data_IF_377421616060
#
_entry.id   IF_377421616060
#
_cell.length_a   1.000
_cell.length_b   1.000
_cell.length_c   1.000
_cell.angle_alpha   90.00
_cell.angle_beta   90.00
_cell.angle_gamma   90.00
#
_symmetry.space_group_name_H-M   'P 1'
#
loop_
_entity.id
_entity.type
_entity.pdbx_description
1 polymer ?
#
# COMPACT_ATOMS: atom_id res chain seq x y z
N UNK A 1 26.22 8.34 5.20
CA UNK A 1 25.33 9.41 6.66
C UNK A 1 25.90 8.85 7.74
N UNK A 2 26.70 7.64 7.92
CA UNK A 2 26.96 7.32 8.93
C UNK A 2 29.04 7.81 8.81
N UNK A 3 29.35 8.25 8.04
CA UNK A 3 30.90 8.64 7.99
C UNK A 3 30.77 10.45 8.16
N UNK A 4 29.70 10.76 8.95
CA UNK A 4 29.50 12.80 9.13
C UNK A 4 29.57 12.69 10.52
N UNK A 5 29.69 11.97 11.14
CA UNK A 5 29.50 11.89 12.91
C UNK A 5 28.42 12.72 13.61
N UNK A 6 27.03 13.02 11.96
CA UNK A 6 26.12 14.14 13.22
C UNK A 6 24.86 13.35 14.12
N UNK A 7 24.99 13.93 14.95
CA UNK A 7 23.66 13.08 15.67
C UNK A 7 22.65 13.17 15.32
N UNK A 8 22.16 12.20 15.09
CA UNK A 8 20.96 11.83 15.18
C UNK A 8 19.32 13.12 15.01
N UNK A 9 19.59 13.43 16.45
CA UNK A 9 18.76 14.45 16.75
C UNK A 9 19.11 15.80 16.25
N UNK A 10 20.47 16.31 15.81
CA UNK A 10 20.51 17.58 14.80
C UNK A 10 19.93 17.63 13.33
N UNK A 11 20.23 15.73 12.82
CA UNK A 11 19.70 15.80 11.52
C UNK A 11 18.42 15.82 11.50
N UNK A 12 17.82 15.60 12.27
CA UNK A 12 16.34 15.29 12.14
C UNK A 12 15.26 16.76 12.81
N UNK A 13 16.44 17.87 13.75
CA UNK A 13 15.98 19.01 13.65
C UNK A 13 15.94 19.77 12.70
N UNK A 14 17.00 19.68 11.48
CA UNK A 14 16.96 20.12 10.58
C UNK A 14 16.27 20.10 9.86
N UNK A 15 16.13 19.16 9.43
CA UNK A 15 14.86 18.76 8.38
C UNK A 15 13.58 18.81 8.75
N UNK A 16 13.07 19.06 9.95
CA UNK A 16 11.77 19.37 11.00
C UNK A 16 11.90 21.09 10.74
N UNK A 17 12.72 21.69 10.83
CA UNK A 17 12.77 23.13 10.89
C UNK A 17 12.84 23.49 9.06
N UNK A 18 13.59 22.41 8.33
CA UNK A 18 13.24 23.00 7.07
C UNK A 18 12.22 22.66 6.29
N UNK A 19 11.34 21.94 6.82
CA UNK A 19 9.91 20.90 6.72
C UNK A 19 8.82 22.26 7.23
N UNK A 20 9.19 23.16 8.14
CA UNK A 20 8.24 23.92 8.94
C UNK A 20 8.34 25.25 8.05
N UNK A 21 9.54 25.74 8.02
CA UNK A 21 10.04 26.58 7.15
C UNK A 21 9.29 26.71 5.61
N UNK A 22 9.59 25.60 5.00
CA UNK A 22 8.76 25.33 3.75
C UNK A 22 7.18 25.55 3.79
N UNK A 23 6.42 24.99 4.63
CA UNK A 23 4.69 24.96 4.92
C UNK A 23 4.69 26.53 5.65
N UNK A 24 5.49 26.98 6.16
CA UNK A 24 4.81 28.77 6.18
C UNK A 24 5.12 29.51 5.31
N UNK A 25 6.10 28.95 4.73
CA UNK A 25 6.30 30.07 3.04
C UNK A 25 5.08 29.62 2.00
N UNK A 26 4.64 28.03 2.02
CA UNK A 26 3.73 27.90 1.24
C UNK A 26 1.94 28.43 1.84
N UNK A 27 1.85 28.44 3.23
CA UNK A 27 0.93 28.27 3.54
C UNK A 27 -0.04 29.43 2.99
N UNK A 28 0.29 30.85 2.65
CA UNK A 28 -0.52 32.13 2.18
C UNK A 28 -0.83 31.74 0.80
N UNK A 29 -0.55 30.54 0.17
CA UNK A 29 -0.94 30.37 -1.13
C UNK A 29 -2.04 28.81 -1.51
N UNK A 30 -2.07 28.20 0.07
CA UNK A 30 -2.55 26.99 0.35
C UNK A 30 -3.94 26.94 0.56
N UNK A 31 -3.99 28.29 1.62
CA UNK A 31 -5.35 27.98 2.52
C UNK A 31 -6.02 29.46 2.00
N UNK A 32 -6.30 29.79 0.58
CA UNK A 32 -7.66 30.29 0.03
C UNK A 32 -8.92 29.77 0.03
N UNK A 33 -8.65 28.72 0.20
CA UNK A 33 -10.16 28.34 0.01
C UNK A 33 -10.83 28.46 1.33
N UNK A 34 -11.97 29.08 1.90
CA UNK A 34 -13.16 29.13 2.55
C UNK A 34 -13.76 27.47 3.06
N UNK A 35 -13.26 27.76 4.36
CA UNK A 35 -13.85 25.93 4.83
C UNK A 35 -15.50 26.37 4.10
N UNK A 36 -15.93 25.00 4.00
CA UNK A 36 -17.04 24.34 3.97
C UNK A 36 -17.55 24.21 5.09
N UNK A 37 -17.93 24.58 6.01
CA UNK A 37 -18.68 24.87 7.43
C UNK A 37 -19.79 23.71 7.20
N UNK A 38 -20.44 23.29 6.83
CA UNK A 38 -21.86 22.95 6.63
C UNK A 38 -21.81 21.29 6.97
N UNK A 39 -20.44 20.40 6.90
CA UNK A 39 -20.88 19.30 7.35
C UNK A 39 -20.19 18.77 8.65
N UNK A 40 -21.12 18.13 9.50
CA UNK A 40 -19.93 17.76 10.82
C UNK A 40 -19.16 16.62 10.54
N UNK A 41 -18.18 16.75 10.59
CA UNK A 41 -17.27 15.83 10.41
C UNK A 41 -17.60 14.20 11.02
N UNK A 42 -18.08 13.60 10.75
CA UNK A 42 -17.73 11.97 11.34
C UNK A 42 -16.52 11.32 11.55
N UNK A 43 -15.73 11.53 12.36
CA UNK A 43 -14.44 10.98 12.38
C UNK A 43 -13.92 9.20 11.88
N UNK A 44 -15.23 8.78 11.63
CA UNK A 44 -15.91 7.58 11.24
C UNK A 44 -16.75 7.05 10.47
N UNK A 45 -16.52 7.38 9.42
CA UNK A 45 -17.94 7.16 8.65
C UNK A 45 -17.53 5.58 7.90
N UNK A 46 -18.60 5.26 7.87
CA UNK A 46 -18.23 3.81 7.29
C UNK A 46 -18.45 4.28 5.28
N UNK A 47 -17.93 3.52 4.50
CA UNK A 47 -18.07 3.15 3.19
C UNK A 47 -19.30 2.90 2.88
N UNK A 48 -20.10 3.60 2.15
CA UNK A 48 -21.33 3.03 1.58
C UNK A 48 -20.75 2.11 0.26
N UNK A 49 -22.47 1.21 0.78
CA UNK A 49 -22.32 -0.15 -0.22
C UNK A 49 -21.50 -0.25 -1.34
N UNK A 50 -21.50 0.79 -2.23
CA UNK A 50 -21.38 0.98 -3.40
C UNK A 50 -19.45 1.50 -3.64
N UNK A 51 -19.13 1.63 -2.47
CA UNK A 51 -17.60 1.82 -2.08
C UNK A 51 -17.02 0.65 -1.25
N UNK A 52 -17.87 -0.15 -0.97
CA UNK A 52 -17.38 -0.86 0.26
C UNK A 52 -15.77 -1.70 -0.77
N UNK A 53 -16.23 -2.43 -1.98
CA UNK A 53 -15.35 -3.28 -3.03
C UNK A 53 -14.23 -2.15 -2.67
N UNK A 54 -14.01 -0.74 -3.21
CA UNK A 54 -12.55 -0.28 -3.02
C UNK A 54 -12.06 -0.27 -1.61
N UNK A 55 -12.98 -0.01 -0.76
CA UNK A 55 -12.38 0.18 0.72
C UNK A 55 -11.46 -1.01 1.18
N UNK A 56 -11.89 -2.56 0.57
CA UNK A 56 -11.37 -3.62 0.34
C UNK A 56 -9.89 -3.78 -0.18
N UNK A 57 -10.57 -3.12 -1.50
CA UNK A 57 -8.97 -3.29 -2.07
C UNK A 57 -7.91 -2.45 -1.45
N UNK A 58 -8.44 -1.66 -0.84
CA UNK A 58 -7.56 -0.62 -0.61
C UNK A 58 -7.03 -1.41 0.91
N UNK A 59 -7.86 -1.95 1.72
CA UNK A 59 -7.17 -2.55 2.73
C UNK A 59 -6.75 -3.53 2.31
N UNK A 60 -6.55 -4.49 1.54
CA UNK A 60 -5.44 -5.59 0.74
C UNK A 60 -4.32 -5.05 0.61
N UNK A 61 -4.17 -4.16 0.04
CA UNK A 61 -2.90 -3.37 -0.76
C UNK A 61 -2.47 -2.69 0.53
N UNK A 62 -3.10 -1.96 1.50
CA UNK A 62 -2.25 -1.24 2.61
C UNK A 62 -1.87 -2.36 3.69
N UNK A 63 -2.60 -3.74 3.58
CA UNK A 63 -1.91 -4.32 4.67
C UNK A 63 -0.97 -5.14 4.24
N UNK A 64 -0.67 -5.42 3.09
CA UNK A 64 0.35 -6.34 1.90
C UNK A 64 1.75 -5.30 2.46
N UNK A 65 1.00 -3.99 1.92
CA UNK A 65 2.52 -2.97 1.95
C UNK A 65 3.09 -3.38 3.02
N UNK A 66 2.43 -2.67 4.15
CA UNK A 66 2.70 -2.90 5.45
C UNK A 66 3.59 -3.79 6.35
N UNK A 67 3.24 -5.20 5.82
CA UNK A 67 3.53 -6.63 5.62
C UNK A 67 4.82 -6.74 5.76
N UNK A 68 5.15 -6.03 4.34
CA UNK A 68 6.54 -5.99 3.97
C UNK A 68 7.28 -5.29 4.55
N UNK A 69 7.08 -4.30 4.93
CA UNK A 69 7.80 -2.94 5.82
C UNK A 69 8.11 -3.88 7.03
N UNK A 70 7.37 -4.47 7.96
CA UNK A 70 7.53 -4.83 9.08
C UNK A 70 8.14 -6.06 9.25
N UNK A 71 7.46 -7.31 8.41
CA UNK A 71 7.91 -8.16 8.58
C UNK A 71 8.83 -9.39 7.79
N UNK A 72 9.46 -8.13 6.40
CA UNK A 72 10.10 -9.23 5.08
C UNK A 72 11.80 -8.96 5.95
N UNK A 73 11.96 -7.78 6.60
CA UNK A 73 13.65 -8.44 6.85
C UNK A 73 13.62 -9.49 8.27
N UNK A 74 12.67 -9.57 8.98
CA UNK A 74 12.22 -10.68 10.00
C UNK A 74 12.31 -12.07 9.41
N UNK A 75 11.40 -12.24 8.26
CA UNK A 75 11.02 -13.57 7.52
C UNK A 75 12.66 -13.97 6.94
N UNK A 76 13.41 -13.11 6.04
CA UNK A 76 14.46 -13.17 5.86
C UNK A 76 15.37 -13.90 6.80
N UNK A 77 15.76 -13.81 7.95
CA UNK A 77 16.31 -13.29 9.18
C UNK A 77 15.93 -14.92 10.19
N UNK A 78 14.88 -15.36 10.62
CA UNK A 78 13.78 -16.22 11.36
C UNK A 78 13.72 -17.67 10.55
N UNK A 79 12.93 -17.64 9.00
CA UNK A 79 12.44 -18.43 8.42
C UNK A 79 13.90 -18.93 7.74
N UNK A 80 14.62 -18.25 6.82
CA UNK A 80 15.56 -18.26 5.79
C UNK A 80 16.94 -18.41 6.55
N UNK A 81 17.03 -17.89 7.41
CA UNK A 81 18.51 -17.95 8.06
C UNK A 81 19.49 -17.03 7.52
N UNK A 82 18.61 -16.08 7.01
CA UNK A 82 19.74 -15.12 6.00
C UNK A 82 20.20 -14.15 6.75
N UNK A 83 21.64 -13.58 5.98
CA UNK A 83 22.21 -12.54 7.18
C UNK A 83 21.21 -11.07 7.29
N UNK A 84 21.48 -9.99 7.67
CA UNK A 84 21.11 -8.66 8.15
C UNK A 84 21.32 -8.22 6.61
N UNK A 85 22.17 -8.66 6.25
CA UNK A 85 22.74 -7.44 4.96
C UNK A 85 21.77 -8.17 3.95
N UNK A 86 21.67 -9.70 3.19
CA UNK A 86 20.05 -10.14 2.92
C UNK A 86 19.12 -9.63 3.22
N UNK A 87 18.87 -9.64 4.34
CA UNK A 87 17.44 -9.15 4.61
C UNK A 87 17.17 -7.55 4.22
N UNK A 88 17.96 -6.79 3.97
CA UNK A 88 18.27 -5.32 3.45
C UNK A 88 17.97 -5.46 1.96
N UNK A 89 19.13 -5.77 1.47
CA UNK A 89 18.69 -6.25 0.07
C UNK A 89 17.78 -6.57 -0.47
N UNK A 90 16.70 -7.48 -0.05
CA UNK A 90 15.47 -8.24 -0.36
C UNK A 90 14.39 -6.84 -0.20
N UNK A 91 14.35 -6.18 0.94
CA UNK A 91 13.50 -5.15 1.32
C UNK A 91 14.37 -4.27 0.21
N UNK A 92 15.24 -3.87 -0.30
CA UNK A 92 15.80 -2.91 -1.32
C UNK A 92 15.31 -3.18 -2.13
N UNK A 93 15.34 -4.65 -3.22
CA UNK A 93 14.69 -4.81 -4.08
C UNK A 93 12.91 -4.72 -4.30
N UNK A 94 12.27 -4.93 -3.00
CA UNK A 94 11.10 -5.03 -2.63
C UNK A 94 10.64 -3.24 -3.15
N UNK A 95 11.21 -2.39 -2.23
CA UNK A 95 10.96 -0.63 -2.79
C UNK A 95 11.12 -0.40 -3.65
N UNK A 96 12.63 -0.77 -4.94
CA UNK A 96 12.58 -0.46 -6.08
C UNK A 96 11.75 -0.78 -6.88
N UNK A 97 11.46 -1.93 -6.81
CA UNK A 97 9.83 -2.94 -7.65
C UNK A 97 8.83 -1.80 -7.42
N UNK A 98 8.64 -1.40 -6.58
CA UNK A 98 7.17 -0.42 -5.62
C UNK A 98 7.29 0.48 -6.32
N UNK A 99 8.87 1.26 -6.71
CA UNK A 99 8.37 2.79 -6.71
C UNK A 99 8.45 2.62 -8.52
N UNK A 100 9.18 1.85 -8.92
CA UNK A 100 9.52 1.39 -10.94
C UNK A 100 7.67 1.03 -10.94
N UNK A 101 6.93 0.60 -10.01
CA UNK A 101 5.80 0.12 -10.77
C UNK A 101 4.60 0.90 -10.34
N UNK A 102 4.84 2.16 -9.65
CA UNK A 102 4.25 3.34 -9.54
C UNK A 102 4.33 4.30 -11.00
N UNK A 103 5.80 4.45 -11.17
CA UNK A 103 6.01 5.15 -12.71
C UNK A 103 5.42 4.19 -13.71
N UNK A 104 5.34 3.12 -14.32
CA UNK A 104 5.02 2.42 -15.15
C UNK A 104 3.20 2.28 -14.68
N UNK A 105 2.58 2.31 -13.59
CA UNK A 105 1.41 2.45 -13.69
C UNK A 105 0.51 3.31 -14.48
N UNK A 106 1.06 4.13 -14.72
CA UNK A 106 -0.21 5.31 -15.54
C UNK A 106 -0.27 4.81 -16.90
N UNK A 107 1.00 4.46 -17.30
CA UNK A 107 0.85 3.77 -18.78
C UNK A 107 0.24 2.77 -19.38
N UNK A 108 0.71 1.78 -17.99
CA UNK A 108 -0.56 0.43 -18.01
C UNK A 108 -1.54 0.81 -18.22
N UNK A 109 -2.30 1.69 -16.79
CA UNK A 109 -3.71 2.29 -16.67
C UNK A 109 -4.15 2.92 -17.88
N UNK A 110 -3.64 3.10 -18.82
CA UNK A 110 -3.79 4.27 -20.09
C UNK A 110 -4.04 3.10 -21.39
N UNK A 111 -2.95 1.77 -21.16
CA UNK A 111 -3.03 0.94 -22.37
C UNK A 111 -4.26 -0.48 -21.96
N UNK A 112 -4.55 -0.24 -20.66
CA UNK A 112 -5.24 -1.97 -20.39
C UNK A 112 -6.22 -2.06 -19.21
N UNK A 113 -6.49 -0.44 -18.84
CA UNK A 113 -7.66 0.22 -18.08
C UNK A 113 -7.12 -0.23 -16.79
N UNK A 114 -7.43 0.77 -15.39
CA UNK A 114 -7.38 1.05 -14.04
C UNK A 114 -7.77 -0.71 -13.52
N UNK A 115 -9.11 -1.28 -14.24
CA UNK A 115 -9.71 -2.14 -13.57
C UNK A 115 -8.74 -3.26 -13.86
N UNK A 116 -8.43 -3.35 -15.10
CA UNK A 116 -7.44 -4.95 -15.41
C UNK A 116 -6.19 -4.72 -14.50
N UNK A 117 -5.49 -3.54 -14.11
CA UNK A 117 -4.23 -3.03 -13.68
C UNK A 117 -4.22 -3.90 -12.31
N UNK A 118 -5.57 -3.53 -11.26
CA UNK A 118 -5.80 -3.73 -10.26
C UNK A 118 -6.20 -5.02 -10.03
N UNK A 119 -6.66 -5.68 -11.23
CA UNK A 119 -6.76 -7.63 -10.96
C UNK A 119 -5.06 -8.01 -10.80
N UNK A 120 -4.27 -7.53 -12.11
CA UNK A 120 -3.16 -8.06 -12.24
C UNK A 120 -2.15 -7.93 -10.71
N UNK A 121 -2.38 -6.61 -10.15
CA UNK A 121 -1.73 -6.13 -8.88
C UNK A 121 -2.34 -7.37 -7.61
N UNK A 122 -3.56 -7.81 -7.92
CA UNK A 122 -3.93 -9.05 -6.95
C UNK A 122 -2.89 -9.94 -7.26
N UNK A 123 -3.15 -10.40 -8.86
CA UNK A 123 -2.09 -11.43 -9.21
C UNK A 123 -0.77 -11.95 -8.40
N UNK A 124 -0.16 -10.77 -8.91
CA UNK A 124 0.94 -10.32 -8.52
C UNK A 124 1.64 -10.70 -6.94
N UNK A 125 0.93 -9.59 -5.93
CA UNK A 125 0.98 -10.05 -4.46
C UNK A 125 0.45 -11.21 -4.66
N UNK A 126 -0.30 -11.82 -5.10
CA UNK A 126 -0.54 -13.61 -4.25
C UNK A 126 0.30 -14.04 -4.90
N UNK A 127 0.65 -14.28 -6.34
CA UNK A 127 2.13 -15.10 -6.63
C UNK A 127 3.58 -14.77 -6.27
N UNK A 128 4.00 -13.52 -5.24
CA UNK A 128 5.04 -12.90 -4.38
C UNK A 128 5.01 -13.38 -3.66
N UNK A 129 3.94 -13.82 -3.16
CA UNK A 129 3.50 -14.07 -1.83
C UNK A 129 4.03 -15.59 -1.27
N UNK A 130 2.99 -16.24 -2.50
CA UNK A 130 3.05 -17.91 -2.81
C UNK A 130 4.86 -18.13 -2.60
N UNK A 131 5.52 -17.34 -3.84
CA UNK A 131 6.81 -17.67 -3.58
C UNK A 131 7.61 -17.64 -2.79
N UNK A 132 7.18 -16.43 -1.76
CA UNK A 132 8.14 -15.99 -0.31
C UNK A 132 8.19 -17.75 0.48
N UNK A 133 6.29 -18.17 0.53
CA UNK A 133 6.31 -18.76 1.84
C UNK A 133 6.92 -20.56 0.99
N UNK A 134 6.77 -20.93 -0.17
CA UNK A 134 6.38 -22.00 -0.81
C UNK A 134 8.41 -22.20 -1.02
N UNK A 135 8.75 -21.18 -0.86
CA UNK A 135 10.64 -21.23 -1.51
C UNK A 135 11.23 -21.33 -0.29
N UNK A 136 12.27 -22.56 -0.25
CA UNK A 136 13.24 -22.44 0.76
C UNK A 136 14.69 -21.39 0.64
N UNK A 137 14.87 -20.68 -0.91
CA UNK A 137 15.69 -20.36 -1.19
C UNK A 137 15.66 -18.76 -1.19
N UNK A 138 16.88 -18.29 -0.82
CA UNK A 138 17.07 -16.71 -0.68
C UNK A 138 16.24 -16.11 -2.02
N UNK A 139 17.42 -15.84 -3.05
CA UNK A 139 16.92 -15.67 -4.46
C UNK A 139 15.46 -15.70 -4.82
N UNK A 140 14.48 -16.60 -4.75
CA UNK A 140 13.62 -16.99 -5.16
C UNK A 140 12.55 -16.20 -4.60
N UNK A 141 12.85 -15.96 -3.08
CA UNK A 141 12.18 -14.72 -1.81
C UNK A 141 12.43 -13.77 -2.42
N UNK A 142 13.49 -13.88 -2.67
CA UNK A 142 13.86 -11.94 -3.22
C UNK A 142 13.04 -11.78 -4.61
N UNK A 143 12.80 -12.48 -5.40
CA UNK A 143 11.70 -12.78 -6.52
C UNK A 143 10.33 -12.81 -6.05
N UNK A 144 10.20 -13.28 -5.15
CA UNK A 144 8.73 -12.84 -4.74
C UNK A 144 8.42 -11.53 -4.01
N UNK A 145 9.65 -11.03 -3.18
CA UNK A 145 9.35 -9.41 -3.17
C UNK A 145 9.32 -8.62 -4.12
N UNK A 146 9.87 -8.61 -4.99
CA UNK A 146 9.69 -7.80 -6.27
C UNK A 146 8.50 -7.89 -6.83
N UNK A 147 7.90 -9.20 -7.21
CA UNK A 147 6.80 -9.47 -7.63
C UNK A 147 5.34 -8.31 -6.39
N UNK A 148 5.67 -8.83 -5.51
CA UNK A 148 4.86 -8.01 -4.01
C UNK A 148 5.13 -6.67 -4.64
N UNK A 149 6.17 -5.96 -4.73
CA UNK A 149 6.61 -4.56 -4.78
C UNK A 149 5.71 -3.90 -6.19
N UNK A 150 5.82 -4.41 -7.40
CA UNK A 150 5.16 -4.38 -8.60
C UNK A 150 3.33 -4.38 -8.18
N UNK A 151 3.06 -5.20 -7.50
CA UNK A 151 1.65 -5.48 -7.24
C UNK A 151 1.01 -4.40 -6.51
N UNK A 152 1.70 -3.94 -5.48
CA UNK A 152 0.92 -2.78 -4.39
C UNK A 152 1.46 -1.73 -4.66
N UNK A 153 2.30 -1.70 -6.22
CA UNK A 153 2.68 -0.07 -6.29
C UNK A 153 1.92 0.92 -6.56
N UNK A 154 0.17 0.53 -7.51
CA UNK A 154 -0.25 1.65 -7.82
C UNK A 154 -1.67 1.28 -7.61
N UNK A 155 -1.98 0.66 -6.64
CA UNK A 155 -3.71 0.16 -6.28
C UNK A 155 -3.76 1.10 -5.34
N UNK A 156 -3.73 1.97 -4.32
CA UNK A 156 -4.02 2.72 -3.46
C UNK A 156 -4.65 3.85 -4.30
N UNK A 157 -3.34 4.52 -5.20
CA UNK A 157 -3.37 5.63 -5.96
C UNK A 157 -5.04 5.47 -6.73
N UNK A 158 -4.81 4.75 -7.81
CA UNK A 158 -5.98 3.54 -8.82
C UNK A 158 -7.41 3.58 -8.22
N UNK A 159 -6.99 3.27 -6.58
CA UNK A 159 -8.56 2.68 -5.42
C UNK A 159 -8.94 4.34 -5.61
N UNK A 160 -8.48 5.41 -5.21
CA UNK A 160 -8.71 6.86 -4.61
C UNK A 160 -9.17 7.56 -5.93
N UNK A 161 -8.35 7.55 -7.27
CA UNK A 161 -8.98 8.23 -8.49
C UNK A 161 -10.42 7.19 -8.97
N UNK A 162 -10.48 5.77 -9.00
CA UNK A 162 -11.98 5.73 -9.26
C UNK A 162 -13.03 6.14 -7.99
N UNK A 163 -12.43 6.31 -6.98
CA UNK A 163 -13.74 6.12 -5.61
C UNK A 163 -14.06 7.95 -6.18
N UNK A 164 -13.32 8.62 -6.31
CA UNK A 164 -13.15 9.97 -6.89
C UNK A 164 -14.03 10.37 -7.94
N UNK A 165 -14.39 9.66 -8.56
CA UNK A 165 -15.26 9.39 -9.99
C UNK A 165 -16.54 9.47 -9.97
N UNK A 166 -16.87 8.17 -8.74
CA UNK A 166 -18.40 7.87 -8.14
C UNK A 166 -19.12 9.06 -8.15
N UNK A 167 -20.27 9.27 -8.65
CA UNK A 167 -21.01 11.11 -8.69
C UNK A 167 -21.78 10.68 -7.23
N UNK A 168 -21.26 11.10 -5.67
CA UNK A 168 -21.76 11.50 -4.69
C UNK A 168 -22.20 13.21 -4.56
N UNK A 169 -23.21 12.93 -3.05
CA UNK A 169 -23.18 14.41 -2.63
C UNK A 169 -21.70 14.94 -1.60
N UNK A 170 -21.13 13.77 -1.39
CA UNK A 170 -20.19 14.48 -1.10
C UNK A 170 -18.72 13.63 -1.12
N UNK A 171 -17.92 13.86 -2.62
CA UNK A 171 -16.98 13.45 -2.49
C UNK A 171 -15.77 13.09 -1.96
N UNK A 172 -15.02 13.90 -0.87
CA UNK A 172 -14.23 14.27 0.56
C UNK A 172 -14.85 13.16 1.45
N UNK A 173 -15.90 12.53 1.92
CA UNK A 173 -16.49 12.17 2.67
C UNK A 173 -16.59 10.60 2.09
N UNK A 174 -16.61 10.59 0.70
CA UNK A 174 -16.26 9.21 0.18
C UNK A 174 -14.69 8.83 -0.07
N UNK A 175 -13.79 9.60 -0.12
CA UNK A 175 -12.61 9.61 -0.33
C UNK A 175 -12.00 9.20 1.39
N UNK A 176 -12.28 10.06 2.09
CA UNK A 176 -12.62 9.73 3.72
C UNK A 176 -12.35 8.51 4.11
N UNK A 177 -13.89 7.71 3.81
CA UNK A 177 -14.20 6.19 4.24
C UNK A 177 -13.00 5.13 3.66
N UNK A 178 -13.02 5.42 2.72
CA UNK A 178 -12.52 4.68 1.65
C UNK A 178 -10.72 4.25 2.68
N UNK A 179 -10.02 5.85 2.62
CA UNK A 179 -8.97 5.62 3.08
C UNK A 179 -8.97 5.21 5.16
N UNK A 180 -10.18 5.72 5.53
CA UNK A 180 -10.39 4.92 6.83
C UNK A 180 -10.23 3.46 6.89
N UNK A 181 -10.97 2.88 5.94
CA UNK A 181 -10.77 0.90 5.64
C UNK A 181 -9.91 0.86 5.54
N UNK A 182 -9.05 1.64 4.39
CA UNK A 182 -7.57 1.47 3.97
C UNK A 182 -6.35 1.03 5.23
N UNK A 183 -6.80 2.42 5.90
CA UNK A 183 -5.69 2.43 7.25
C UNK A 183 -5.68 1.68 8.37
N UNK A 184 -6.89 0.82 8.26
CA UNK A 184 -7.19 -0.41 9.29
C UNK A 184 -6.24 -1.54 8.89
N UNK A 185 -6.68 -1.77 7.80
CA UNK A 185 -4.92 -2.70 6.64
C UNK A 185 -4.11 -2.57 7.54
N UNK A 186 -3.38 -1.04 7.04
CA UNK A 186 -1.94 -0.88 7.59
C UNK A 186 -1.69 -1.40 8.84
N UNK A 187 -2.83 -0.36 9.85
CA UNK A 187 -3.03 -0.59 11.25
C UNK A 187 -2.81 -2.13 12.43
N UNK A 188 -3.83 -2.45 11.59
CA UNK A 188 -4.59 -4.00 12.55
C UNK A 188 -3.82 -4.95 12.28
N UNK A 189 -3.38 -5.13 10.41
CA UNK A 189 -2.79 -6.47 9.77
C UNK A 189 -1.11 -6.80 10.38
N UNK A 190 -0.05 -5.57 10.23
CA UNK A 190 1.20 -6.26 11.11
C UNK A 190 0.69 -7.16 12.80
N UNK A 191 -0.15 -6.74 13.44
CA UNK A 191 0.21 -7.06 14.64
C UNK A 191 -0.28 -8.29 14.75
N UNK A 192 -1.82 -8.36 14.01
CA UNK A 192 -2.18 -9.43 13.79
C UNK A 192 -1.33 -10.97 13.29
N UNK A 193 -0.23 -10.55 11.78
CA UNK A 193 0.66 -11.23 11.56
C UNK A 193 1.39 -12.24 12.95
N UNK A 194 1.80 -11.06 13.63
CA UNK A 194 2.49 -11.59 14.32
C UNK A 194 2.34 -12.54 15.38
N UNK A 195 0.92 -12.15 15.79
CA UNK A 195 -0.08 -12.75 16.55
C UNK A 195 -0.39 -14.30 16.26
N UNK A 196 -0.32 -14.53 14.72
CA UNK A 196 -0.40 -15.89 14.20
C UNK A 196 0.82 -16.66 13.98
N UNK A 197 1.95 -15.51 13.78
CA UNK A 197 3.10 -16.09 13.70
C UNK A 197 3.99 -16.87 14.94
N UNK A 198 3.08 -16.20 16.30
CA UNK A 198 3.49 -16.58 17.36
C UNK A 198 2.46 -18.07 17.85
N UNK A 199 1.24 -18.25 17.23
CA UNK A 199 0.43 -19.43 17.24
C UNK A 199 1.03 -20.73 16.36
N UNK A 200 1.72 -20.09 15.45
CA UNK A 200 1.50 -21.10 14.49
C UNK A 200 3.01 -21.24 13.68
N UNK A 201 3.50 -20.49 12.48
CA UNK A 201 4.26 -19.94 12.16
C UNK A 201 4.36 -18.56 11.12
N UNK A 202 5.63 -17.83 10.64
CA UNK A 202 5.51 -16.79 10.03
C UNK A 202 4.87 -17.14 8.25
N UNK A 203 5.75 -18.36 7.81
CA UNK A 203 5.10 -18.55 6.86
C UNK A 203 3.71 -19.00 6.86
N UNK A 204 2.62 -19.28 7.59
CA UNK A 204 1.44 -19.19 7.70
C UNK A 204 1.28 -18.12 7.46
N UNK A 205 1.07 -16.48 8.44
CA UNK A 205 0.86 -15.27 8.16
C UNK A 205 1.45 -15.01 6.95
N UNK A 206 2.08 -15.22 6.30
CA UNK A 206 2.25 -14.66 5.10
C UNK A 206 1.32 -15.63 3.87
N UNK A 207 0.81 -16.87 3.72
CA UNK A 207 0.32 -17.27 3.16
C UNK A 207 -1.51 -16.65 3.77
N UNK A 208 -1.37 -16.26 4.41
CA UNK A 208 -2.78 -15.53 4.82
C UNK A 208 -2.93 -14.50 3.78
N UNK A 209 -2.01 -13.87 3.71
CA UNK A 209 -1.54 -12.73 3.09
C UNK A 209 -1.83 -12.79 1.68
N UNK A 210 -1.27 -14.09 1.20
CA UNK A 210 -0.74 -14.53 -0.48
C UNK A 210 -2.82 -14.80 -0.46
N UNK A 211 -3.45 -15.03 0.14
CA UNK A 211 -4.93 -15.18 -0.01
C UNK A 211 -5.36 -13.76 -0.20
N UNK A 212 -5.21 -13.31 0.98
CA UNK A 212 -6.03 -11.71 0.54
C UNK A 212 -5.84 -11.02 -0.52
N UNK A 213 -4.74 -11.59 -1.56
CA UNK A 213 -4.19 -11.08 -2.85
C UNK A 213 -4.94 -11.69 -3.65
N UNK A 214 -5.26 -12.81 -3.15
CA UNK A 214 -5.92 -13.58 -4.58
C UNK A 214 -8.04 -12.79 -4.20
N UNK A 215 -7.78 -12.53 -3.41
CA UNK A 215 -9.40 -11.77 -2.86
C UNK A 215 -9.49 -10.62 -3.49
N UNK A 216 -8.00 -9.64 -3.36
CA UNK A 216 -7.97 -8.35 -4.45
C UNK A 216 -8.34 -8.38 -5.33
N UNK A 217 -7.78 -9.59 -5.97
CA UNK A 217 -8.23 -10.19 -7.66
C UNK A 217 -9.58 -10.33 -8.01
N UNK A 218 -9.96 -11.18 -7.24
CA UNK A 218 -11.36 -11.10 -7.43
C UNK A 218 -12.06 -10.21 -7.29
N UNK A 219 -12.28 -9.49 -6.30
CA UNK A 219 -13.27 -7.94 -5.81
C UNK A 219 -12.94 -7.09 -6.64
N UNK A 220 -11.55 -6.71 -7.65
CA UNK A 220 -11.39 -6.25 -8.65
C UNK A 220 -11.73 -6.30 -9.72
N UNK A 221 -12.13 -7.54 -10.00
CA UNK A 221 -13.22 -8.25 -11.31
C UNK A 221 -15.01 -7.55 -11.26
N UNK A 222 -15.39 -7.32 -9.90
CA UNK A 222 -16.60 -6.07 -9.78
C UNK A 222 -16.61 -4.60 -9.41
N UNK A 223 -15.45 -4.32 -10.47
CA UNK A 223 -15.47 -2.95 -10.24
C UNK A 223 -16.33 -2.76 -11.79
N UNK A 224 -16.75 -1.42 -11.74
CA UNK A 224 -17.36 -1.17 -13.10
C UNK A 224 -16.60 -0.68 -13.78
N UNK A 225 -16.55 -1.37 -15.26
CA UNK A 225 -15.60 -0.20 -15.91
C UNK A 225 -16.52 1.14 -16.23
N UNK A 226 -15.64 1.99 -16.25
CA UNK A 226 -15.08 3.29 -16.66
C UNK A 226 -15.41 3.18 -17.61
N UNK A 227 -16.57 3.06 -18.53
CA UNK A 227 -16.46 3.24 -20.16
C UNK A 227 -15.53 4.59 -20.55
N UNK A 228 -14.57 4.38 -21.20
CA UNK A 228 -13.76 5.55 -21.81
C UNK A 228 -14.43 6.41 -22.30
N UNK A 229 -14.75 7.82 -22.00
CA UNK A 229 -15.36 8.76 -22.70
C UNK A 229 -14.60 8.52 -23.87
N UNK A 230 -15.10 7.94 -24.94
CA UNK A 230 -14.76 8.07 -26.33
C UNK A 230 -15.13 9.67 -26.54
N UNK A 231 -14.49 10.65 -26.73
CA UNK A 231 -14.87 11.91 -27.55
C UNK A 231 -13.44 12.58 -27.48
#
# INVERSE_FOLDING_TARGET
>A
MVTMNVIPAWHLMGVSLALSTAALFFYKNTFDQKPDHRHKRSIFTLPPKNMMIFSFICFTSMACENTMYDWSGIYIRQVLQGSKGVATIAFVVYMVAMTSGRFLGDHMADRYGIRKVITMSGLLISIGFLFIVLSPYIPLTIFGYMLTGFGVSCVVPFVFSLAGRIPMSNPGAALASVSSLGYLGFLLVPPMIGYVAQATSLRISFALIALMGIWMMQLSTRIPEARAAAS
#
